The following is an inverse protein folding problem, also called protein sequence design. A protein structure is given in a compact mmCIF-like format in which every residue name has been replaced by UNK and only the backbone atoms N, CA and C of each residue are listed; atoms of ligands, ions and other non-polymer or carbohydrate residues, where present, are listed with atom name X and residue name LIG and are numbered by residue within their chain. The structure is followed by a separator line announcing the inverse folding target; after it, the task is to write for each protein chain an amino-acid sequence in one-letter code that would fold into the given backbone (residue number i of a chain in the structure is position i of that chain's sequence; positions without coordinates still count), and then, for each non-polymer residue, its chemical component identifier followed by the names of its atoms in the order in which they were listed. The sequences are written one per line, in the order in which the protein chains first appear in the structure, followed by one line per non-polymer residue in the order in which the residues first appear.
data_IF_534872397911
#
_entry.id   IF_534872397911
#
_cell.length_a   1.000
_cell.length_b   1.000
_cell.length_c   1.000
_cell.angle_alpha   90.00
_cell.angle_beta   90.00
_cell.angle_gamma   90.00
#
_symmetry.space_group_name_H-M   'P 1'
#
loop_
_entity.id
_entity.type
_entity.pdbx_description
1 polymer ?
#
# COMPACT_ATOMS: atom_id res chain seq x y z
N UNK A 1 -52.30 16.23 -41.15
CA UNK A 1 -51.44 15.67 -40.16
C UNK A 1 -51.05 14.04 -39.78
N UNK A 2 -50.04 13.60 -40.00
CA UNK A 2 -49.84 12.02 -39.69
C UNK A 2 -49.09 12.13 -38.65
N UNK A 3 -49.88 11.43 -37.94
CA UNK A 3 -49.38 10.71 -36.61
C UNK A 3 -48.55 9.28 -36.46
N UNK A 4 -47.27 10.08 -36.01
CA UNK A 4 -46.33 8.92 -36.01
C UNK A 4 -46.68 8.14 -35.10
N UNK A 5 -47.19 6.87 -34.82
CA UNK A 5 -47.53 6.12 -33.80
C UNK A 5 -45.74 5.37 -33.23
N UNK A 6 -46.07 6.12 -31.93
CA UNK A 6 -44.63 5.25 -31.89
C UNK A 6 -45.07 3.90 -31.31
N UNK A 7 -44.07 2.97 -31.58
CA UNK A 7 -44.40 1.29 -30.94
C UNK A 7 -43.47 1.30 -29.90
N UNK A 8 -43.62 1.57 -28.72
CA UNK A 8 -43.17 1.21 -27.61
C UNK A 8 -43.61 -0.63 -27.31
N UNK A 9 -42.30 -0.80 -27.75
CA UNK A 9 -42.40 -2.30 -27.54
C UNK A 9 -41.91 -2.00 -25.97
N UNK A 10 -42.20 -2.93 -24.91
CA UNK A 10 -42.07 -2.79 -24.02
C UNK A 10 -40.64 -3.96 -24.00
N UNK A 11 -39.54 -4.21 -22.98
CA UNK A 11 -38.98 -5.12 -22.70
C UNK A 11 -39.47 -6.13 -22.28
N UNK A 12 -39.36 -7.23 -22.18
CA UNK A 12 -40.10 -9.08 -22.00
C UNK A 12 -39.34 -9.05 -20.35
N UNK A 13 -40.14 -9.16 -19.36
CA UNK A 13 -39.54 -9.73 -17.62
C UNK A 13 -38.62 -11.04 -18.21
N UNK A 14 -38.64 -11.89 -19.27
CA UNK A 14 -38.13 -12.48 -19.53
C UNK A 14 -36.53 -12.46 -20.31
N UNK A 15 -36.81 -11.45 -20.57
CA UNK A 15 -35.39 -10.82 -21.29
C UNK A 15 -34.42 -9.78 -20.49
N UNK A 16 -34.88 -9.56 -18.52
CA UNK A 16 -34.64 -8.74 -18.20
C UNK A 16 -34.04 -10.09 -16.95
N UNK A 17 -35.02 -11.37 -16.94
CA UNK A 17 -34.33 -12.65 -16.06
C UNK A 17 -33.14 -13.05 -16.75
N UNK A 18 -32.98 -13.29 -17.72
CA UNK A 18 -31.82 -13.86 -18.39
C UNK A 18 -30.39 -13.24 -18.21
N UNK A 19 -30.45 -11.46 -18.50
CA UNK A 19 -29.31 -10.60 -18.14
C UNK A 19 -28.80 -10.92 -16.62
N UNK A 20 -29.98 -10.70 -15.88
CA UNK A 20 -29.22 -11.09 -13.99
C UNK A 20 -28.74 -12.41 -13.93
N UNK A 21 -29.07 -13.39 -14.56
CA UNK A 21 -28.74 -14.67 -14.24
C UNK A 21 -27.18 -14.45 -14.98
N UNK A 22 -27.02 -14.34 -15.76
CA UNK A 22 -25.64 -13.90 -16.54
C UNK A 22 -24.48 -12.88 -15.50
N UNK A 23 -25.12 -11.62 -15.04
CA UNK A 23 -24.49 -11.16 -14.71
C UNK A 23 -24.07 -11.42 -13.25
N UNK A 24 -25.41 -12.13 -12.53
CA UNK A 24 -24.95 -13.19 -11.47
C UNK A 24 -24.10 -14.45 -11.65
N UNK A 25 -23.19 -14.63 -12.45
CA UNK A 25 -22.74 -15.96 -12.71
C UNK A 25 -21.30 -15.46 -12.25
N UNK A 26 -21.32 -13.97 -13.71
CA UNK A 26 -20.17 -13.30 -13.46
C UNK A 26 -19.85 -12.53 -12.12
N UNK A 27 -20.45 -12.03 -11.42
CA UNK A 27 -20.27 -11.51 -10.52
C UNK A 27 -19.52 -12.32 -9.36
N UNK A 28 -20.36 -13.67 -9.40
CA UNK A 28 -19.96 -14.51 -8.21
C UNK A 28 -18.29 -15.23 -8.28
N UNK A 29 -17.48 -15.33 -9.62
CA UNK A 29 -16.53 -15.26 -9.77
C UNK A 29 -15.56 -14.17 -9.55
N UNK A 30 -15.86 -12.66 -10.05
CA UNK A 30 -15.56 -11.96 -10.07
C UNK A 30 -15.34 -11.18 -9.11
N UNK A 31 -16.12 -10.90 -7.69
CA UNK A 31 -16.00 -10.29 -6.99
C UNK A 31 -14.93 -10.73 -6.06
N UNK A 32 -14.83 -11.94 -5.55
CA UNK A 32 -13.80 -12.37 -4.48
C UNK A 32 -12.04 -12.55 -5.31
N UNK A 33 -12.15 -13.00 -7.12
CA UNK A 33 -11.21 -12.09 -7.44
C UNK A 33 -10.64 -10.99 -7.40
N UNK A 34 -11.34 -9.82 -7.58
CA UNK A 34 -11.03 -8.11 -7.18
C UNK A 34 -10.85 -8.51 -5.88
N UNK A 35 -11.86 -8.74 -5.22
CA UNK A 35 -10.86 -8.54 -3.70
C UNK A 35 -9.57 -8.86 -3.30
N UNK A 36 -9.00 -10.39 -3.74
CA UNK A 36 -7.75 -10.64 -3.56
C UNK A 36 -7.02 -10.10 -4.11
N UNK A 37 -7.32 -9.16 -5.22
CA UNK A 37 -6.10 -8.64 -6.27
C UNK A 37 -5.67 -6.92 -5.13
N UNK A 38 -7.16 -6.61 -5.18
CA UNK A 38 -7.22 -5.22 -4.15
C UNK A 38 -6.24 -5.71 -2.72
N UNK A 39 -6.81 -6.61 -2.58
CA UNK A 39 -5.64 -7.21 -1.18
C UNK A 39 -4.46 -7.39 -1.32
N UNK A 40 -3.66 -8.27 -2.48
CA UNK A 40 -2.42 -8.07 -2.71
C UNK A 40 -1.84 -6.81 -3.46
N UNK A 41 -2.52 -6.08 -3.68
CA UNK A 41 -2.04 -5.04 -4.22
C UNK A 41 -1.76 -3.62 -2.92
N UNK A 42 -2.94 -3.54 -1.82
CA UNK A 42 -2.32 -2.85 -0.40
C UNK A 42 -1.18 -3.38 -0.09
N UNK A 43 -1.28 -4.75 0.25
CA UNK A 43 0.06 -5.47 0.82
C UNK A 43 1.44 -4.80 0.20
N UNK A 44 1.66 -5.00 -0.87
CA UNK A 44 2.55 -4.55 -2.00
C UNK A 44 2.73 -3.08 -1.94
N UNK A 45 1.91 -1.84 -1.54
CA UNK A 45 2.29 -1.16 -1.46
C UNK A 45 2.72 -0.44 -0.31
N UNK A 46 2.24 -1.14 0.80
CA UNK A 46 2.68 -1.14 2.31
C UNK A 46 4.06 -2.23 2.55
N UNK A 47 4.58 -3.12 1.08
CA UNK A 47 5.69 -3.33 1.08
C UNK A 47 6.81 -2.62 0.30
N UNK A 48 6.29 -1.53 -0.28
CA UNK A 48 6.78 -0.65 -1.15
C UNK A 48 6.90 0.69 -0.21
N UNK A 49 6.42 0.72 0.65
CA UNK A 49 6.32 1.78 2.27
C UNK A 49 7.51 1.52 2.93
N UNK A 50 7.72 0.52 3.39
CA UNK A 50 8.68 0.30 3.90
C UNK A 50 9.61 0.09 3.53
N UNK A 51 10.03 -0.77 2.05
CA UNK A 51 11.68 -0.13 1.19
C UNK A 51 11.81 1.10 1.01
N UNK A 52 11.13 1.96 0.99
CA UNK A 52 11.20 3.63 0.73
C UNK A 52 11.94 3.95 1.92
N UNK A 53 11.61 3.42 3.08
CA UNK A 53 11.99 4.14 4.33
C UNK A 53 13.10 3.60 4.87
N UNK A 54 13.44 2.09 4.40
CA UNK A 54 14.58 1.37 4.65
C UNK A 54 15.69 2.23 3.72
N UNK A 55 15.43 2.88 1.94
CA UNK A 55 16.30 3.15 1.64
C UNK A 55 16.97 4.69 2.13
N UNK A 56 15.65 5.41 3.00
CA UNK A 56 16.16 7.21 3.73
C UNK A 56 16.54 6.62 4.71
N UNK A 57 16.38 5.79 5.46
CA UNK A 57 17.46 5.01 7.12
C UNK A 57 19.09 4.56 6.20
N UNK A 58 19.28 4.10 5.49
CA UNK A 58 20.25 3.36 4.36
C UNK A 58 21.16 5.31 3.86
N UNK A 59 20.52 6.04 3.32
CA UNK A 59 20.92 7.00 2.68
C UNK A 59 21.37 8.01 4.10
N UNK A 60 20.55 7.86 5.44
CA UNK A 60 20.85 8.78 6.54
C UNK A 60 22.41 7.73 7.11
N UNK A 61 22.39 6.76 7.24
CA UNK A 61 23.72 6.12 7.58
C UNK A 61 25.29 6.13 6.85
N UNK A 62 24.70 6.27 6.02
CA UNK A 62 25.75 6.64 4.66
C UNK A 62 26.25 8.02 4.83
N UNK A 63 25.29 9.22 4.87
CA UNK A 63 25.77 10.42 5.43
C UNK A 63 26.61 10.64 6.78
N UNK A 64 25.97 10.58 7.43
CA UNK A 64 25.77 10.96 9.05
C UNK A 64 27.44 9.68 9.42
N UNK A 65 27.85 9.02 8.47
CA UNK A 65 28.98 7.98 8.89
C UNK A 65 28.22 6.97 10.57
N UNK A 66 27.44 6.46 10.29
CA UNK A 66 26.88 5.96 11.57
C UNK A 66 27.54 5.18 12.02
N UNK A 67 28.43 5.58 12.86
CA UNK A 67 29.90 4.28 13.57
C UNK A 67 29.79 2.88 14.09
N UNK A 68 30.38 2.53 13.21
CA UNK A 68 30.20 0.73 13.14
C UNK A 68 30.21 0.02 14.37
N UNK A 69 30.11 0.81 15.28
CA UNK A 69 30.38 0.17 17.02
C UNK A 69 28.72 0.17 17.58
N UNK A 70 27.94 1.40 16.89
CA UNK A 70 26.94 1.51 17.96
C UNK A 70 24.95 1.17 17.21
N UNK A 71 24.44 0.73 17.45
CA UNK A 71 22.82 0.36 16.46
C UNK A 71 22.34 1.65 16.75
N UNK A 72 22.16 2.49 16.00
CA UNK A 72 21.30 4.03 16.27
C UNK A 72 19.78 3.68 15.69
N UNK A 73 19.05 3.80 16.98
CA UNK A 73 17.63 3.79 17.21
C UNK A 73 16.81 4.97 16.77
N UNK A 74 15.83 5.37 15.66
CA UNK A 74 15.39 6.28 15.34
C UNK A 74 13.54 5.67 15.53
N UNK A 75 13.00 6.61 17.17
CA UNK A 75 11.88 6.21 17.78
C UNK A 75 11.12 7.42 17.88
N UNK A 76 10.90 8.30 17.25
CA UNK A 76 10.30 8.83 17.45
C UNK A 76 8.43 8.23 16.91
N UNK A 77 7.26 8.52 17.35
CA UNK A 77 5.65 7.92 17.14
C UNK A 77 5.70 7.63 15.72
N UNK A 78 6.35 8.42 14.98
CA UNK A 78 6.21 8.28 13.78
C UNK A 78 7.13 7.46 13.11
N UNK A 79 7.27 6.71 12.47
CA UNK A 79 8.68 6.33 12.06
C UNK A 79 9.59 7.27 10.44
N UNK A 80 10.50 7.50 11.09
CA UNK A 80 11.63 8.76 10.19
C UNK A 80 11.26 10.10 10.53
N UNK A 81 10.20 10.15 11.48
CA UNK A 81 10.17 11.35 12.20
C UNK A 81 11.89 12.17 11.88
N UNK A 82 12.77 11.79 12.21
CA UNK A 82 14.09 11.86 12.34
C UNK A 82 14.09 12.00 10.59
N UNK A 83 14.15 11.37 9.98
CA UNK A 83 14.29 10.72 8.95
C UNK A 83 13.71 12.29 7.80
N UNK A 84 12.54 12.90 8.55
CA UNK A 84 11.97 13.78 8.03
C UNK A 84 12.45 14.76 8.23
N UNK A 85 12.94 15.36 9.55
CA UNK A 85 13.65 16.18 9.96
C UNK A 85 14.96 16.52 9.36
N UNK A 86 15.61 15.53 9.14
CA UNK A 86 16.64 15.40 8.25
C UNK A 86 16.57 15.78 6.75
N UNK A 87 15.22 15.32 6.15
CA UNK A 87 15.52 15.69 5.01
C UNK A 87 15.64 14.31 4.06
N UNK A 88 15.39 13.28 4.42
CA UNK A 88 15.83 11.85 4.11
C UNK A 88 14.22 11.44 3.73
N UNK A 89 13.01 11.93 3.98
CA UNK A 89 11.70 11.75 3.83
C UNK A 89 11.14 13.19 3.90
N UNK A 90 10.28 13.44 2.76
CA UNK A 90 9.30 14.33 2.91
C UNK A 90 8.36 14.18 3.68
N UNK A 91 7.50 13.75 3.93
CA UNK A 91 6.91 13.07 4.73
C UNK A 91 6.71 11.68 5.16
N UNK A 92 6.03 11.55 6.58
CA UNK A 92 5.99 9.99 7.15
C UNK A 92 5.25 9.20 6.28
N UNK A 93 5.76 8.46 5.25
CA UNK A 93 4.91 6.79 4.76
C UNK A 93 3.91 6.70 5.10
N UNK A 94 2.33 6.53 4.45
CA UNK A 94 1.22 6.17 5.24
C UNK A 94 0.67 4.66 5.20
N UNK A 95 0.81 3.51 5.82
CA UNK A 95 0.32 2.29 5.27
C UNK A 95 -1.30 2.14 5.20
N UNK A 96 -1.65 1.16 4.10
CA UNK A 96 -3.02 0.77 3.50
C UNK A 96 -3.71 -0.29 4.82
N UNK A 97 -3.09 -0.94 5.36
CA UNK A 97 -2.98 -1.77 6.74
C UNK A 97 -2.57 -0.63 8.04
N UNK A 98 -2.95 0.04 8.36
CA UNK A 98 -2.69 0.09 9.80
C UNK A 98 -2.15 -0.23 11.00
N UNK A 99 -2.76 -2.22 10.72
CA UNK A 99 -2.19 -2.78 11.91
C UNK A 99 -0.55 -3.05 11.63
N UNK A 100 -0.32 -3.23 10.12
CA UNK A 100 1.20 -2.77 9.68
C UNK A 100 1.96 -1.86 9.60
N UNK A 101 1.59 -0.63 10.19
CA UNK A 101 1.98 0.71 10.46
C UNK A 101 3.15 0.35 10.89
N UNK A 102 4.71 0.62 11.00
CA UNK A 102 5.67 0.41 11.44
C UNK A 102 5.94 1.91 12.79
N UNK A 103 6.35 2.25 13.57
CA UNK A 103 6.88 2.87 14.69
C UNK A 103 8.46 3.45 14.88
N UNK A 104 9.08 2.35 14.49
CA UNK A 104 10.46 2.35 14.73
C UNK A 104 11.47 1.99 13.50
N UNK A 105 12.55 2.89 13.35
CA UNK A 105 13.83 2.64 12.31
C UNK A 105 15.00 2.08 13.41
N UNK A 106 15.58 1.21 12.95
CA UNK A 106 17.18 0.99 13.40
C UNK A 106 17.83 0.16 12.69
N UNK A 107 19.01 1.18 12.94
CA UNK A 107 20.41 0.81 11.57
C UNK A 107 21.58 0.12 12.78
N UNK A 108 21.67 -0.88 12.35
CA UNK A 108 22.72 -1.82 12.75
C UNK A 108 23.88 -1.53 11.73
N UNK A 109 25.15 -1.04 12.27
CA UNK A 109 26.28 -1.38 11.55
C UNK A 109 26.41 -3.00 11.95
N UNK A 110 27.47 -3.28 10.16
CA UNK A 110 27.95 -4.88 10.30
C UNK A 110 29.43 -4.46 10.00
N UNK A 111 30.29 -5.84 10.59
CA UNK A 111 31.71 -5.81 10.56
C UNK A 111 32.56 -5.27 9.28
N UNK A 112 31.40 -5.92 7.97
CA UNK A 112 31.73 -5.23 6.44
C UNK A 112 31.78 -3.82 5.99
N UNK A 113 31.21 -3.61 6.70
CA UNK A 113 30.89 -1.83 6.28
C UNK A 113 29.52 -1.84 5.89
N UNK A 114 28.83 -3.03 5.72
CA UNK A 114 26.98 -2.44 5.54
C UNK A 114 26.62 -2.42 6.46
N UNK A 115 25.25 -1.56 6.18
CA UNK A 115 24.33 -1.55 7.39
C UNK A 115 22.78 -2.29 7.32
N UNK A 116 22.16 -2.80 8.14
CA UNK A 116 21.26 -3.58 8.24
C UNK A 116 20.21 -2.48 8.66
N UNK A 117 18.78 -1.87 7.91
CA UNK A 117 17.82 -1.60 8.48
C UNK A 117 16.85 -2.31 8.82
N UNK A 118 16.53 -1.84 9.83
CA UNK A 118 14.98 -2.95 10.67
C UNK A 118 14.03 -2.20 11.18
N UNK A 119 13.15 -2.25 10.39
CA UNK A 119 11.84 -1.57 10.97
C UNK A 119 10.77 -1.92 11.72
N UNK A 120 10.82 -1.36 13.45
CA UNK A 120 9.98 -2.44 14.08
C UNK A 120 8.46 -1.64 14.05
N UNK A 121 7.59 -2.61 13.87
CA UNK A 121 6.22 -2.40 14.11
C UNK A 121 5.63 -2.22 15.64
N UNK A 122 5.11 -1.39 15.70
CA UNK A 122 4.27 -0.89 17.17
C UNK A 122 3.11 -1.89 18.01
#
# INVERSE_FOLDING_TARGET
MRTILKNEKGLTLVELLAVIVIVGIIAAIAVPAIGATIKNAEEKSDTATDKMIEEAALRYAIDEEVSTATAVTLSNAATGADLVREGYLNAIPTWNDTAKAKNGVTITPQANGTYTVTLTSG
#
